data_IF_035094439387
#
_entry.id   IF_035094439387
#
_cell.length_a   1.000
_cell.length_b   1.000
_cell.length_c   1.000
_cell.angle_alpha   90.00
_cell.angle_beta   90.00
_cell.angle_gamma   90.00
#
_symmetry.space_group_name_H-M   'P 1'
#
loop_
_entity.id
_entity.type
_entity.pdbx_description
1 polymer ?
#
# COMPACT_ATOMS: atom_id res chain seq x y z
N UNK A 1 -10.73 1.48 -6.71
CA UNK A 1 -10.20 0.63 -5.60
C UNK A 1 -8.92 -0.11 -6.16
N UNK A 2 -7.94 -0.78 -5.26
CA UNK A 2 -6.89 -1.47 -5.90
C UNK A 2 -6.75 -2.62 -5.07
N UNK A 3 -6.45 -3.88 -5.35
CA UNK A 3 -6.52 -4.93 -5.08
C UNK A 3 -4.44 -4.82 -4.52
N UNK A 4 -3.78 -4.75 -3.67
CA UNK A 4 -2.28 -5.38 -3.24
C UNK A 4 -2.11 -6.38 -2.51
N UNK A 5 -1.27 -7.45 -3.00
CA UNK A 5 -1.02 -8.69 -2.23
C UNK A 5 0.41 -8.35 -1.85
N UNK A 6 0.43 -8.30 -0.76
CA UNK A 6 1.98 -7.57 0.16
C UNK A 6 2.73 -9.08 0.99
N UNK A 7 3.45 -9.04 1.35
CA UNK A 7 4.35 -10.00 2.04
C UNK A 7 4.56 -9.83 3.62
N UNK A 8 3.88 -10.99 4.25
CA UNK A 8 4.17 -10.11 6.04
C UNK A 8 2.94 -9.83 6.22
N UNK A 9 2.54 -9.75 7.74
CA UNK A 9 1.61 -9.71 8.22
C UNK A 9 1.02 -7.94 8.04
N UNK A 10 0.26 -7.48 7.56
CA UNK A 10 -0.14 -6.22 7.31
C UNK A 10 -1.34 -5.54 8.92
N UNK A 11 -1.00 -5.05 9.59
CA UNK A 11 -1.64 -4.57 10.62
C UNK A 11 -3.10 -3.80 10.25
N UNK A 12 -4.27 -3.85 10.69
CA UNK A 12 -5.17 -2.68 10.41
C UNK A 12 -5.01 -1.69 11.52
N UNK A 13 -5.19 -0.53 11.46
CA UNK A 13 -5.66 0.11 12.53
C UNK A 13 -6.51 -0.69 14.01
N UNK A 14 -6.16 -0.37 15.31
CA UNK A 14 -6.89 -0.55 16.32
C UNK A 14 -7.73 0.63 16.52
N UNK A 15 -9.07 -0.26 16.57
CA UNK A 15 -10.53 0.24 17.49
C UNK A 15 -10.57 0.08 18.65
N UNK A 16 -10.67 0.58 19.73
CA UNK A 16 -10.74 0.25 21.47
C UNK A 16 -11.51 -0.73 21.55
N UNK A 17 -11.92 -1.02 20.84
CA UNK A 17 -13.19 -2.00 20.93
C UNK A 17 -13.30 -3.56 19.82
N UNK A 18 -12.04 -3.54 18.99
CA UNK A 18 -12.10 -4.44 18.13
C UNK A 18 -13.12 -4.99 17.11
N UNK A 19 -14.03 -4.02 16.68
CA UNK A 19 -15.30 -4.04 16.31
C UNK A 19 -15.06 -3.47 14.89
N UNK A 20 -14.43 -2.22 14.58
CA UNK A 20 -13.84 -1.55 13.16
C UNK A 20 -12.16 -1.87 12.50
N UNK A 21 -13.12 -2.08 11.71
CA UNK A 21 -12.03 -2.30 10.15
C UNK A 21 -11.13 -0.64 10.37
N UNK A 22 -10.09 -0.20 10.99
CA UNK A 22 -9.62 1.33 10.79
C UNK A 22 -8.67 1.27 9.43
N UNK A 23 -8.53 1.83 8.54
CA UNK A 23 -7.24 1.96 7.52
C UNK A 23 -6.10 2.50 7.93
N UNK A 24 -5.08 1.72 7.92
CA UNK A 24 -3.63 2.11 7.87
C UNK A 24 -3.73 3.45 6.84
N UNK A 25 -3.06 4.58 7.14
CA UNK A 25 -3.13 5.72 6.24
C UNK A 25 -1.61 6.16 6.16
N UNK A 26 -1.21 6.40 5.09
CA UNK A 26 0.08 7.10 4.54
C UNK A 26 -0.18 7.93 3.73
N UNK A 27 0.20 9.22 4.46
CA UNK A 27 0.18 10.68 3.88
C UNK A 27 1.58 11.52 3.52
N UNK A 28 2.49 10.66 3.21
CA UNK A 28 3.93 11.06 2.79
C UNK A 28 3.80 11.70 1.44
N UNK A 29 4.21 12.77 1.20
CA UNK A 29 4.65 13.44 -0.25
C UNK A 29 5.85 12.27 -1.03
N UNK A 30 5.20 12.20 -2.27
CA UNK A 30 5.97 11.60 -3.12
C UNK A 30 6.46 12.28 -3.93
N UNK A 31 7.82 12.15 -4.83
CA UNK A 31 8.80 12.92 -5.69
C UNK A 31 9.28 11.89 -6.82
N UNK A 32 9.39 12.49 -7.81
CA UNK A 32 11.01 11.55 -8.40
C UNK A 32 11.71 11.81 -8.06
N UNK A 33 13.22 11.33 -7.99
CA UNK A 33 14.43 10.44 -7.74
C UNK A 33 15.24 10.84 -9.25
N UNK A 34 14.82 9.87 -9.78
CA UNK A 34 15.26 9.73 -11.31
C UNK A 34 14.49 9.58 -12.09
N UNK A 35 14.12 10.54 -13.09
CA UNK A 35 12.94 10.16 -14.30
C UNK A 35 12.90 9.31 -15.26
N UNK A 36 14.07 9.18 -15.48
CA UNK A 36 14.86 8.04 -16.76
C UNK A 36 14.71 7.18 -16.32
N UNK A 37 14.63 6.36 -15.19
CA UNK A 37 14.65 5.29 -15.14
C UNK A 37 13.31 5.26 -14.39
N UNK A 38 12.25 6.10 -13.95
CA UNK A 38 10.84 5.98 -13.62
C UNK A 38 10.78 5.49 -11.89
N UNK A 39 12.41 5.98 -11.19
CA UNK A 39 12.29 6.03 -9.85
C UNK A 39 11.44 7.44 -9.10
N UNK A 40 10.21 6.46 -8.67
CA UNK A 40 9.69 7.63 -7.22
C UNK A 40 10.40 6.84 -5.56
N UNK A 41 10.48 7.77 -4.99
CA UNK A 41 10.43 7.67 -3.48
C UNK A 41 9.11 8.98 -2.98
N UNK A 42 9.71 8.81 -1.23
CA UNK A 42 8.95 9.40 -0.69
C UNK A 42 10.07 10.63 -0.05
N UNK A 43 9.71 11.98 -0.98
CA UNK A 43 10.84 13.26 -0.64
C UNK A 43 10.26 14.30 0.29
N UNK A 44 10.24 15.10 1.29
CA UNK A 44 9.91 16.16 1.53
C UNK A 44 9.59 17.24 0.65
N UNK A 45 8.43 18.04 0.71
CA UNK A 45 8.24 19.13 0.15
C UNK A 45 9.20 20.41 -0.57
N UNK A 46 9.95 20.58 -0.05
CA UNK A 46 11.44 21.21 -0.13
C UNK A 46 12.29 20.48 -1.10
N UNK A 47 12.39 19.02 -1.28
CA UNK A 47 13.00 18.41 -2.14
C UNK A 47 12.13 17.95 -3.46
N UNK A 48 11.10 18.63 -3.69
CA UNK A 48 10.42 18.46 -4.15
C UNK A 48 8.93 16.85 -4.50
N UNK A 49 9.08 16.46 -3.39
CA UNK A 49 8.07 16.15 -2.79
C UNK A 49 6.69 16.75 -3.45
N UNK A 50 5.44 15.64 -3.67
CA UNK A 50 4.33 16.16 -3.90
C UNK A 50 2.75 15.85 -2.94
N UNK A 51 2.41 16.18 -2.14
CA UNK A 51 1.14 15.67 -1.49
C UNK A 51 0.88 14.38 -2.25
N UNK A 52 0.48 13.43 -1.40
CA UNK A 52 -0.10 11.70 -1.70
C UNK A 52 -0.38 11.61 -0.34
N UNK A 53 -2.05 10.86 -0.42
CA UNK A 53 -2.55 9.81 0.45
C UNK A 53 -2.76 8.66 -0.33
N UNK A 54 -3.15 7.36 0.72
CA UNK A 54 -3.67 6.18 0.75
C UNK A 54 -3.80 5.72 2.08
N UNK A 55 -4.92 5.20 1.43
CA UNK A 55 -5.15 4.18 2.87
C UNK A 55 -5.29 2.76 2.61
N UNK A 56 -4.61 2.05 3.25
CA UNK A 56 -5.06 0.62 3.33
C UNK A 56 -5.83 -0.35 4.18
N UNK A 57 -6.35 -1.24 3.87
CA UNK A 57 -7.09 -2.28 4.38
C UNK A 57 -6.92 -3.75 4.10
N UNK A 58 -6.10 -4.34 5.32
CA UNK A 58 -6.11 -5.65 5.41
C UNK A 58 -7.46 -5.91 5.23
N UNK A 59 -8.21 -7.08 4.26
CA UNK A 59 -8.74 -8.02 4.25
C UNK A 59 -8.79 -9.42 4.29
N UNK A 60 -7.60 -9.82 4.25
CA UNK A 60 -7.14 -11.23 3.94
C UNK A 60 -5.73 -11.59 4.75
N UNK A 61 -5.36 -12.30 5.51
CA UNK A 61 -4.07 -12.92 6.06
C UNK A 61 -3.75 -14.67 5.13
N UNK A 62 -3.06 -14.38 5.32
CA UNK A 62 -2.51 -16.34 4.61
C UNK A 62 -0.87 -16.84 6.16
N UNK A 63 -1.04 -17.08 6.60
CA UNK A 63 0.65 -17.29 7.09
C UNK A 63 1.35 -18.10 6.40
N UNK A 64 2.29 -18.61 6.89
CA UNK A 64 3.50 -18.87 6.65
C UNK A 64 2.93 -20.44 5.64
N UNK A 65 3.38 -20.67 4.52
CA UNK A 65 3.06 -21.93 4.23
C UNK A 65 4.27 -23.15 4.43
N UNK A 66 4.35 -23.98 5.06
CA UNK A 66 5.09 -24.95 5.25
C UNK A 66 6.14 -25.39 3.86
N UNK A 67 5.12 -25.39 2.91
CA UNK A 67 6.34 -25.41 1.36
C UNK A 67 6.82 -24.73 1.17
N UNK A 68 6.36 -23.09 1.72
CA UNK A 68 7.61 -22.38 1.31
C UNK A 68 7.85 -21.28 2.59
N UNK A 69 8.74 -22.32 3.42
CA UNK A 69 9.40 -21.19 4.80
C UNK A 69 9.98 -19.97 4.41
N UNK A 70 10.40 -19.93 3.93
CA UNK A 70 11.63 -18.46 3.91
C UNK A 70 10.24 -17.70 3.42
N UNK A 71 8.97 -17.60 2.90
CA UNK A 71 7.93 -16.69 3.00
C UNK A 71 7.47 -16.22 4.55
N UNK A 72 7.27 -15.20 4.87
CA UNK A 72 6.61 -15.00 6.51
C UNK A 72 5.12 -14.21 6.44
N UNK A 73 4.92 -15.02 5.50
CA UNK A 73 3.48 -14.91 4.82
C UNK A 73 3.05 -14.01 4.20
N UNK A 74 1.59 -13.72 4.07
CA UNK A 74 0.83 -12.82 3.04
C UNK A 74 -0.56 -12.09 3.59
N UNK A 75 -0.37 -10.77 3.31
CA UNK A 75 -1.20 -10.02 3.20
C UNK A 75 -2.23 -9.44 1.92
N UNK A 76 -3.64 -9.66 1.55
CA UNK A 76 -4.55 -9.02 0.78
C UNK A 76 -4.63 -7.80 1.26
N UNK A 77 -4.36 -7.05 0.67
CA UNK A 77 -5.14 -5.36 1.08
C UNK A 77 -5.98 -4.58 -0.08
N UNK A 78 -7.13 -4.20 0.70
CA UNK A 78 -7.75 -2.99 -0.18
C UNK A 78 -7.37 -1.84 0.10
N UNK A 79 -6.91 -1.14 -1.18
CA UNK A 79 -6.10 0.18 -0.82
C UNK A 79 -6.99 1.23 -2.22
N UNK A 80 -7.02 2.40 -1.42
CA UNK A 80 -7.77 3.63 -1.84
C UNK A 80 -6.63 4.77 -1.71
N UNK A 81 -6.74 5.10 -3.25
CA UNK A 81 -5.62 6.29 -3.35
C UNK A 81 -6.56 7.52 -3.51
N UNK A 82 -6.35 8.91 -2.86
CA UNK A 82 -7.55 9.86 -2.63
C UNK A 82 -6.22 10.76 -3.82
N UNK A 83 -4.93 10.65 -4.15
CA UNK A 83 -4.27 11.42 -5.27
C UNK A 83 -3.86 10.56 -6.44
N UNK A 84 -2.82 11.00 -7.35
CA UNK A 84 -2.87 10.66 -8.20
C UNK A 84 -1.28 10.30 -8.77
N UNK A 85 -0.49 10.31 -7.60
CA UNK A 85 0.90 9.99 -8.49
C UNK A 85 1.36 8.90 -9.17
N UNK A 86 2.81 9.04 -9.45
CA UNK A 86 3.19 7.85 -10.22
C UNK A 86 3.74 6.88 -9.30
N UNK A 87 3.31 5.67 -9.07
CA UNK A 87 3.93 4.65 -8.37
C UNK A 87 3.61 4.49 -6.94
N UNK A 88 2.37 5.21 -6.35
CA UNK A 88 2.23 5.66 -5.38
C UNK A 88 1.50 4.93 -4.24
N UNK A 89 0.82 3.94 -4.57
CA UNK A 89 0.96 2.56 -3.58
C UNK A 89 1.69 2.17 -3.33
N UNK A 90 2.93 1.62 -4.48
CA UNK A 90 3.96 0.76 -4.57
C UNK A 90 5.02 2.12 -3.37
N UNK A 91 5.50 2.99 -4.13
CA UNK A 91 6.26 4.24 -2.70
C UNK A 91 5.28 3.94 -1.31
N UNK A 92 4.22 4.31 -1.15
CA UNK A 92 3.54 4.57 0.04
C UNK A 92 3.78 2.92 0.93
N UNK A 93 3.83 1.81 0.42
CA UNK A 93 4.09 0.62 0.94
C UNK A 93 5.77 0.39 1.07
N UNK A 94 6.47 0.94 0.45
CA UNK A 94 8.03 1.01 0.50
C UNK A 94 8.11 1.37 1.91
N UNK A 95 7.96 3.06 2.21
CA UNK A 95 7.77 3.60 3.53
C UNK A 95 7.08 3.15 4.39
N UNK A 96 6.29 2.59 4.58
CA UNK A 96 5.75 1.15 5.76
C UNK A 96 7.04 0.19 5.92
N UNK A 97 8.10 -0.17 5.23
CA UNK A 97 8.94 -1.12 5.33
C UNK A 97 7.73 -2.33 4.94
N UNK A 98 7.41 -2.56 3.89
CA UNK A 98 6.48 -3.50 3.37
C UNK A 98 6.95 -3.34 1.65
N UNK A 99 7.18 -4.98 1.00
CA UNK A 99 7.27 -5.10 -0.05
C UNK A 99 6.02 -5.82 -0.60
N UNK A 100 5.52 -4.57 -1.63
CA UNK A 100 4.56 -5.66 -2.13
C UNK A 100 5.15 -6.62 -3.40
N UNK A 101 4.05 -7.37 -3.77
CA UNK A 101 4.14 -8.14 -4.88
C UNK A 101 3.60 -8.41 -6.25
N UNK A 102 2.15 -8.26 -6.01
CA UNK A 102 1.33 -7.49 -7.35
C UNK A 102 0.48 -6.69 -6.58
N UNK A 103 -0.38 -5.49 -7.40
CA UNK A 103 -0.67 -4.45 -7.38
C UNK A 103 -1.87 -5.08 -8.66
N UNK A 104 -3.36 -4.96 -8.65
CA UNK A 104 -4.04 -5.11 -9.30
C UNK A 104 -5.50 -3.81 -9.02
N UNK A 105 -5.54 -3.06 -10.65
CA UNK A 105 -6.66 -2.07 -10.58
C UNK A 105 -7.92 -3.03 -10.05
N UNK A 106 -8.49 -2.40 -9.35
CA UNK A 106 -10.01 -2.86 -9.34
C UNK A 106 -10.93 -1.76 -10.26
N UNK A 107 -10.99 -2.29 -11.44
CA UNK A 107 -12.22 -1.82 -12.50
C UNK A 107 -13.51 -1.55 -11.56
N UNK A 108 -13.87 -0.62 -11.04
CA UNK A 108 -15.32 -0.50 -11.48
C UNK A 108 -16.01 -0.37 -12.40
N UNK A 109 -16.51 -1.47 -12.88
CA UNK A 109 -17.64 -1.26 -13.40
C UNK A 109 -18.88 -0.73 -12.73
N UNK A 110 -18.73 0.78 -12.95
CA UNK A 110 -20.18 1.50 -12.53
C UNK A 110 -21.25 0.49 -12.72
N UNK A 111 -22.41 -0.28 -11.77
CA UNK A 111 -23.46 -0.65 -12.33
C UNK A 111 -24.20 0.36 -13.26
N UNK A 112 -24.54 -0.45 -14.18
CA UNK A 112 -25.19 0.11 -15.38
C UNK A 112 -26.89 -0.55 -15.03
#
# INVERSE_FOLDING_TARGET
FYLCLVEGYFPNGDDDNGSNIIPVFCDQPIGTIDAKLGLQAVLSEGQGGKRARTAFIRIAWQPTDARKPSLNGTSILLCRIYTGRTHQIRVHLQYLGKSFVYIFLMDAKNGS
#
